data_IF_210482228529
#
_entry.id   IF_210482228529
#
_cell.length_a   1.000
_cell.length_b   1.000
_cell.length_c   1.000
_cell.angle_alpha   90.00
_cell.angle_beta   90.00
_cell.angle_gamma   90.00
#
_symmetry.space_group_name_H-M   'P 1'
#
loop_
_entity.id
_entity.type
_entity.pdbx_description
1 polymer ?
#
# COMPACT_ATOMS: atom_id res chain seq x y z
N UNK A 1 0.35 -12.63 -11.22
CA UNK A 1 0.77 -11.89 -10.49
C UNK A 1 -0.15 -11.34 -9.54
N UNK A 2 0.20 -11.18 -7.98
CA UNK A 2 -1.22 -11.26 -7.31
C UNK A 2 -0.78 -9.39 -7.34
N UNK A 3 -2.13 -9.11 -6.98
CA UNK A 3 -2.67 -7.83 -7.51
C UNK A 3 -2.91 -7.52 -5.72
N UNK A 4 -2.10 -6.63 -5.26
CA UNK A 4 -2.07 -6.71 -3.34
C UNK A 4 -3.66 -5.49 -3.34
N UNK A 5 -3.31 -4.46 -3.98
CA UNK A 5 -4.22 -3.16 -3.78
C UNK A 5 -5.78 -3.84 -3.77
N UNK A 6 -6.48 -4.70 -4.93
CA UNK A 6 -7.22 -5.49 -5.35
C UNK A 6 -7.83 -6.13 -4.56
N UNK A 7 -6.54 -7.23 -3.74
CA UNK A 7 -6.98 -8.01 -3.02
C UNK A 7 -7.23 -7.68 -1.45
N UNK A 8 -6.71 -6.41 -1.18
CA UNK A 8 -6.58 -5.69 0.01
C UNK A 8 -8.28 -4.76 -0.14
N UNK A 9 -8.71 -4.31 -1.24
CA UNK A 9 -9.95 -3.53 -0.99
C UNK A 9 -11.09 -4.79 -1.10
N UNK A 10 -11.06 -5.88 -1.81
CA UNK A 10 -12.25 -6.56 -1.56
C UNK A 10 -12.37 -7.57 -0.04
N UNK A 11 -11.03 -7.67 0.72
CA UNK A 11 -11.41 -7.97 2.42
C UNK A 11 -11.97 -6.53 2.83
N UNK A 12 -11.38 -5.51 2.21
CA UNK A 12 -11.78 -4.30 3.44
C UNK A 12 -13.71 -4.12 2.74
N UNK A 13 -13.90 -4.59 1.74
CA UNK A 13 -15.42 -4.53 1.09
C UNK A 13 -15.95 -5.55 2.04
N UNK A 14 -15.58 -6.72 2.10
CA UNK A 14 -16.29 -7.64 2.92
C UNK A 14 -16.20 -7.46 4.47
N UNK A 15 -15.75 -6.81 5.19
CA UNK A 15 -15.77 -6.12 6.41
C UNK A 15 -16.42 -4.98 6.50
N UNK A 16 -17.28 -4.65 5.31
CA UNK A 16 -18.83 -3.33 4.99
C UNK A 16 -17.80 -2.05 5.66
N UNK A 17 -16.68 -1.93 4.93
CA UNK A 17 -15.83 -0.48 4.39
C UNK A 17 -16.41 0.29 3.52
N UNK A 18 -16.84 1.10 3.98
CA UNK A 18 -17.54 1.87 2.79
C UNK A 18 -16.80 2.67 1.90
N UNK A 19 -15.78 2.82 2.04
CA UNK A 19 -14.67 4.06 0.91
C UNK A 19 -13.47 3.32 1.09
N UNK A 20 -12.99 3.22 0.34
CA UNK A 20 -11.88 2.79 -0.09
C UNK A 20 -10.75 3.25 -1.08
N UNK A 21 -10.08 4.08 -0.62
CA UNK A 21 -9.32 4.95 -1.38
C UNK A 21 -8.24 4.20 -1.55
N UNK A 22 -7.52 4.63 -2.99
CA UNK A 22 -6.38 3.94 -3.37
C UNK A 22 -5.19 5.12 -3.68
N UNK A 23 -4.02 4.94 -3.51
CA UNK A 23 -3.16 5.83 -4.00
C UNK A 23 -2.03 5.70 -5.41
N UNK A 24 -2.67 4.76 -5.84
CA UNK A 24 -2.16 4.34 -7.22
C UNK A 24 -0.59 4.42 -7.51
N UNK A 25 0.21 3.76 -6.16
CA UNK A 25 1.45 3.51 -6.41
C UNK A 25 2.05 2.24 -6.20
N UNK A 26 3.07 1.74 -7.21
CA UNK A 26 3.82 0.96 -7.39
C UNK A 26 4.85 1.29 -6.21
N UNK A 27 5.22 0.72 -5.56
CA UNK A 27 7.15 1.17 -4.64
C UNK A 27 7.78 0.23 -5.50
N UNK A 28 7.96 -0.64 -6.10
CA UNK A 28 8.98 -1.35 -7.03
C UNK A 28 9.30 -0.65 -8.41
N UNK A 29 8.48 0.15 -8.94
CA UNK A 29 8.32 1.27 -9.94
C UNK A 29 8.78 2.57 -9.78
N UNK A 30 8.36 3.52 -8.34
CA UNK A 30 7.87 4.52 -8.42
C UNK A 30 9.61 4.54 -7.22
N UNK A 31 10.25 5.53 -7.66
CA UNK A 31 11.52 5.91 -6.78
C UNK A 31 11.27 6.58 -6.07
N UNK A 32 9.81 7.36 -5.64
CA UNK A 32 9.72 8.02 -4.42
C UNK A 32 9.52 7.20 -3.09
N UNK A 33 9.58 6.25 -3.03
CA UNK A 33 9.54 5.00 -2.12
C UNK A 33 10.56 4.17 -1.89
N UNK A 34 11.34 3.93 -0.47
CA UNK A 34 11.36 2.60 -0.71
C UNK A 34 11.04 1.09 -1.10
N UNK A 35 12.03 -0.04 -1.42
CA UNK A 35 11.00 -1.28 -2.33
C UNK A 35 12.22 -2.11 -1.89
N UNK A 36 11.88 -2.93 -0.72
CA UNK A 36 12.44 -4.20 -0.76
C UNK A 36 13.07 -5.00 -1.81
N UNK A 37 12.02 -5.30 -2.38
CA UNK A 37 12.06 -5.81 -3.52
C UNK A 37 12.86 -5.84 -4.90
N UNK A 38 13.19 -4.12 -4.77
CA UNK A 38 13.85 -3.39 -6.07
C UNK A 38 15.51 -3.12 -5.26
N UNK A 39 15.16 -2.98 -3.91
CA UNK A 39 16.62 -3.04 -3.23
C UNK A 39 16.59 -3.02 -1.68
N UNK A 40 16.98 -4.42 -1.45
CA UNK A 40 17.00 -5.36 -0.12
C UNK A 40 17.94 -4.28 0.69
N UNK A 41 18.01 -2.90 0.67
CA UNK A 41 18.57 -2.08 1.78
C UNK A 41 18.74 -1.88 2.97
N UNK A 42 17.41 -2.10 3.31
CA UNK A 42 16.62 -2.37 5.07
C UNK A 42 16.24 -0.46 5.00
N UNK A 43 16.08 0.39 3.86
CA UNK A 43 15.40 1.31 3.38
C UNK A 43 13.54 1.40 4.12
N UNK A 44 13.36 2.43 4.74
CA UNK A 44 11.65 1.77 5.19
C UNK A 44 10.85 2.97 4.94
N UNK A 45 9.69 2.87 5.08
CA UNK A 45 9.00 4.55 4.98
C UNK A 45 7.57 4.18 5.80
N UNK A 46 6.90 5.54 6.53
CA UNK A 46 5.54 5.11 7.36
C UNK A 46 4.34 5.78 6.95
N UNK A 47 3.42 4.65 7.20
CA UNK A 47 2.18 5.68 7.01
C UNK A 47 1.29 5.88 8.53
N UNK A 48 1.50 7.09 8.44
CA UNK A 48 0.82 7.59 9.37
C UNK A 48 -0.47 8.34 9.64
N UNK A 49 -1.38 7.92 10.82
CA UNK A 49 -2.50 8.52 11.21
C UNK A 49 -2.74 9.16 12.29
N UNK A 50 -3.55 10.47 12.55
CA UNK A 50 -3.67 10.74 13.78
C UNK A 50 -5.28 11.10 13.65
N UNK A 51 -5.36 11.41 14.80
CA UNK A 51 -7.00 11.80 15.30
C UNK A 51 -6.79 13.31 16.04
N UNK A 52 -7.97 14.02 16.25
CA UNK A 52 -7.70 14.95 17.05
C UNK A 52 -8.67 15.21 18.33
#
# INVERSE_FOLDING_TARGET
>A
MLDLAAANRSQLEAVGVKAVYDIAMCTKESYLFPSHRRHPDGARFGAIVAVR
#
